data_IF_469483262204
#
_entry.id   IF_469483262204
#
_cell.length_a   1.000
_cell.length_b   1.000
_cell.length_c   1.000
_cell.angle_alpha   90.00
_cell.angle_beta   90.00
_cell.angle_gamma   90.00
#
_symmetry.space_group_name_H-M   'P 1'
#
loop_
_entity.id
_entity.type
_entity.pdbx_description
1 polymer ?
#
# COMPACT_ATOMS: atom_id res chain seq x y z
N UNK A 1 -10.71 26.01 -13.25
CA UNK A 1 -11.13 24.86 -13.06
C UNK A 1 -11.60 24.76 -11.60
N UNK A 2 -12.42 25.14 -11.11
CA UNK A 2 -12.18 24.61 -9.26
C UNK A 2 -11.98 22.99 -9.17
N UNK A 3 -10.72 23.05 -8.79
CA UNK A 3 -10.45 21.91 -8.30
C UNK A 3 -11.14 21.01 -7.43
N UNK A 4 -11.68 19.75 -8.01
CA UNK A 4 -12.42 18.70 -7.10
C UNK A 4 -11.13 17.96 -6.67
N UNK A 5 -11.59 17.10 -5.50
CA UNK A 5 -11.62 16.03 -5.27
C UNK A 5 -11.14 14.72 -5.93
N UNK A 6 -10.10 14.06 -6.12
CA UNK A 6 -9.95 12.60 -7.26
C UNK A 6 -11.06 11.76 -6.56
N UNK A 7 -12.12 10.73 -7.29
CA UNK A 7 -12.66 9.41 -6.72
C UNK A 7 -11.48 8.60 -6.17
N UNK A 8 -11.08 7.98 -4.63
CA UNK A 8 -10.27 7.31 -4.32
C UNK A 8 -10.94 6.15 -3.28
N UNK A 9 -10.71 4.68 -3.50
CA UNK A 9 -10.89 3.96 -2.95
C UNK A 9 -9.78 2.50 -2.30
N UNK A 10 -9.96 1.96 -1.63
CA UNK A 10 -8.75 1.20 -1.01
C UNK A 10 -9.42 -0.61 -1.44
N UNK A 11 -8.36 -1.40 -1.18
CA UNK A 11 -8.38 -2.70 -1.07
C UNK A 11 -7.29 -2.88 -0.13
N UNK A 12 -7.52 -3.39 0.75
CA UNK A 12 -7.22 -3.32 2.60
C UNK A 12 -7.32 -5.24 2.59
N UNK A 13 -6.14 -5.44 2.84
CA UNK A 13 -5.61 -6.83 3.34
C UNK A 13 -5.58 -6.93 4.94
N UNK A 14 -5.97 -7.70 5.50
CA UNK A 14 -5.76 -8.24 6.76
C UNK A 14 -5.43 -9.27 7.14
N UNK A 15 -4.47 -9.53 8.26
CA UNK A 15 -4.51 -10.39 9.10
C UNK A 15 -5.31 -11.32 10.32
N UNK A 16 -5.74 -12.38 10.26
CA UNK A 16 -6.59 -12.55 11.81
C UNK A 16 -5.47 -13.39 12.58
N UNK A 17 -5.96 -13.76 14.02
CA UNK A 17 -4.68 -14.53 14.87
C UNK A 17 -5.69 -14.27 16.17
N UNK A 18 -4.80 -14.76 17.12
CA UNK A 18 -5.08 -14.71 18.46
C UNK A 18 -4.48 -13.43 19.28
N UNK A 19 -4.96 -13.05 20.21
CA UNK A 19 -4.32 -11.73 21.00
C UNK A 19 -2.88 -11.87 21.02
N UNK A 20 -2.31 -13.11 21.62
CA UNK A 20 -0.78 -13.15 21.31
C UNK A 20 0.06 -12.76 20.07
N UNK A 21 -1.02 -12.62 19.12
CA UNK A 21 0.08 -11.97 17.69
C UNK A 21 0.14 -13.59 16.81
N UNK A 22 -0.02 -14.54 16.79
CA UNK A 22 -0.08 -15.79 16.46
C UNK A 22 -0.93 -15.56 15.11
N UNK A 23 -0.72 -16.03 13.53
CA UNK A 23 -2.00 -15.90 13.25
C UNK A 23 -2.88 -17.22 13.20
N UNK A 24 -4.09 -16.92 12.87
CA UNK A 24 -4.95 -18.07 12.31
C UNK A 24 -5.86 -17.57 11.23
N UNK A 25 -5.90 -18.71 10.76
CA UNK A 25 -6.56 -18.92 9.09
C UNK A 25 -8.31 -18.52 9.19
N UNK A 26 -8.89 -17.49 9.09
CA UNK A 26 -10.55 -18.03 9.35
C UNK A 26 -11.27 -17.27 7.90
N UNK A 27 -10.07 -17.19 6.77
CA UNK A 27 -10.78 -16.19 4.97
C UNK A 27 -12.13 -16.59 4.92
N UNK A 28 -11.82 -18.09 4.77
CA UNK A 28 -13.27 -18.76 4.43
C UNK A 28 -14.68 -18.63 4.85
N UNK A 29 -14.43 -18.59 5.84
CA UNK A 29 -15.84 -18.95 6.75
C UNK A 29 -16.23 -16.77 6.92
N UNK A 30 -14.76 -16.06 6.73
CA UNK A 30 -15.50 -14.65 7.29
C UNK A 30 -16.22 -14.36 5.72
N UNK A 31 -15.76 -14.82 4.38
CA UNK A 31 -16.17 -14.20 2.67
C UNK A 31 -17.59 -14.92 3.09
N UNK A 32 -17.78 -16.19 3.70
CA UNK A 32 -19.26 -16.87 3.78
C UNK A 32 -19.58 -16.20 4.46
N UNK A 33 -19.77 -15.76 5.60
CA UNK A 33 -20.76 -15.14 6.60
C UNK A 33 -20.60 -13.70 7.07
N UNK A 34 -19.48 -13.16 6.22
CA UNK A 34 -19.58 -11.40 6.15
C UNK A 34 -19.64 -10.97 5.00
N UNK A 35 -20.53 -10.09 4.09
CA UNK A 35 -20.57 -9.16 2.80
C UNK A 35 -19.40 -8.30 2.64
N UNK A 36 -18.94 -8.42 1.55
CA UNK A 36 -17.56 -7.43 1.39
C UNK A 36 -16.33 -7.62 1.86
N UNK A 37 -15.99 -8.82 2.48
CA UNK A 37 -14.42 -9.58 1.89
C UNK A 37 -14.57 -10.92 1.40
N UNK A 38 -13.40 -10.87 1.04
CA UNK A 38 -13.10 -12.36 0.02
C UNK A 38 -11.36 -12.91 0.52
N UNK A 39 -11.23 -13.59 0.37
CA UNK A 39 -10.55 -14.28 0.51
C UNK A 39 -9.12 -14.54 -0.05
N UNK A 40 -8.07 -14.25 -0.14
CA UNK A 40 -6.75 -14.34 -0.11
C UNK A 40 -6.40 -15.49 -0.73
N UNK A 41 -5.35 -16.05 -0.99
CA UNK A 41 -4.82 -17.34 -1.56
C UNK A 41 -3.93 -18.27 -0.29
N UNK A 42 -4.00 -17.14 0.28
CA UNK A 42 -3.54 -17.84 1.71
C UNK A 42 -4.76 -17.66 2.98
N UNK A 43 -4.90 -18.67 3.93
CA UNK A 43 -6.20 -18.28 4.54
C UNK A 43 -6.05 -17.82 5.95
N UNK A 44 -5.14 -17.43 6.23
CA UNK A 44 -4.72 -16.30 7.35
C UNK A 44 -4.91 -14.59 6.79
N UNK A 45 -4.91 -14.82 5.51
CA UNK A 45 -5.17 -13.39 4.90
C UNK A 45 -6.83 -12.99 4.54
N UNK A 46 -6.95 -12.11 4.43
CA UNK A 46 -8.66 -11.37 4.01
C UNK A 46 -8.54 -10.33 3.32
N UNK A 47 -9.49 -10.05 2.36
CA UNK A 47 -9.35 -8.45 2.00
C UNK A 47 -10.75 -7.67 1.86
N UNK A 48 -11.08 -7.00 2.00
CA UNK A 48 -11.92 -5.30 1.56
C UNK A 48 -11.85 -4.67 1.11
N UNK A 49 -12.95 -3.88 0.31
CA UNK A 49 -12.71 -3.09 -1.03
C UNK A 49 -13.82 -1.97 -0.43
N UNK A 50 -13.25 -0.94 -0.58
CA UNK A 50 -13.94 0.44 -0.43
C UNK A 50 -15.04 0.99 -1.88
N UNK A 51 -15.97 1.26 -1.67
CA UNK A 51 -16.25 1.87 -2.62
C UNK A 51 -15.67 3.34 -3.28
N UNK A 52 -15.56 3.54 -4.26
CA UNK A 52 -14.99 5.24 -4.82
C UNK A 52 -15.57 6.23 -4.10
N UNK A 53 -15.11 6.91 -3.20
CA UNK A 53 -15.25 8.47 -3.00
C UNK A 53 -14.57 9.45 -2.56
N UNK A 54 -15.05 10.60 -3.14
CA UNK A 54 -14.24 11.64 -2.85
C UNK A 54 -13.54 12.38 -1.22
N UNK A 55 -14.80 12.31 -0.21
CA UNK A 55 -14.92 12.41 1.53
C UNK A 55 -14.05 12.46 2.06
N UNK A 56 -13.38 12.71 2.73
CA UNK A 56 -12.30 11.75 3.38
C UNK A 56 -12.85 11.32 5.14
N UNK A 57 -13.62 11.87 5.26
CA UNK A 57 -14.53 11.83 6.67
C UNK A 57 -15.61 10.18 5.99
N UNK A 58 -16.03 10.37 4.90
CA UNK A 58 -17.23 8.81 4.81
C UNK A 58 -15.74 7.92 4.16
N UNK A 59 -14.73 8.03 3.30
CA UNK A 59 -13.82 7.23 3.59
C UNK A 59 -13.16 6.79 4.97
N UNK A 60 -13.08 7.69 5.54
CA UNK A 60 -12.62 6.62 7.00
C UNK A 60 -13.96 6.04 7.83
N UNK A 61 -14.69 5.90 7.39
CA UNK A 61 -15.98 4.96 8.00
C UNK A 61 -16.19 4.27 6.91
N UNK A 62 -15.83 3.98 5.84
CA UNK A 62 -15.49 3.22 5.28
C UNK A 62 -14.28 1.94 5.16
N UNK A 63 -13.71 2.84 5.91
CA UNK A 63 -12.34 1.92 6.43
C UNK A 63 -12.91 1.22 7.79
N UNK A 64 -13.23 1.48 8.20
CA UNK A 64 -14.20 1.62 9.77
C UNK A 64 -14.65 0.20 9.69
N UNK A 65 -15.94 0.86 9.26
CA UNK A 65 -17.27 -0.08 8.70
C UNK A 65 -16.82 -1.79 8.80
N UNK A 66 -15.94 -1.98 7.22
CA UNK A 66 -15.96 -3.43 7.69
C UNK A 66 -14.95 -4.35 8.83
N UNK A 67 -14.33 -3.41 9.23
CA UNK A 67 -12.85 -3.50 10.79
C UNK A 67 -14.16 -4.14 11.46
N UNK A 68 -14.97 -2.99 12.09
CA UNK A 68 -15.97 -3.01 13.07
C UNK A 68 -16.84 -4.69 13.39
N UNK A 69 -16.86 -4.69 11.38
CA UNK A 69 -18.28 -5.89 11.30
C UNK A 69 -17.19 -7.27 11.65
N UNK A 70 -15.88 -7.07 10.73
CA UNK A 70 -14.90 -8.52 11.34
C UNK A 70 -14.66 -8.63 12.63
N UNK A 71 -14.41 -7.22 13.88
CA UNK A 71 -13.87 -7.95 14.98
C UNK A 71 -15.14 -8.78 15.75
N UNK A 72 -16.58 -7.70 15.98
CA UNK A 72 -17.18 -8.10 16.02
C UNK A 72 -17.67 -10.24 15.93
N UNK A 73 -17.10 -10.30 14.99
CA UNK A 73 -17.49 -11.90 14.55
C UNK A 73 -15.98 -12.40 15.26
N UNK A 74 -14.66 -12.08 14.93
CA UNK A 74 -13.70 -12.63 15.85
C UNK A 74 -14.00 -12.83 17.19
N UNK A 75 -14.48 -11.67 17.77
CA UNK A 75 -14.24 -11.64 19.05
C UNK A 75 -15.21 -13.28 20.12
N UNK A 76 -16.36 -14.09 19.74
CA UNK A 76 -16.54 -14.96 20.30
C UNK A 76 -16.09 -16.18 19.79
N UNK A 77 -15.09 -15.68 19.06
CA UNK A 77 -14.16 -17.12 18.61
C UNK A 77 -12.94 -16.83 19.44
N UNK A 78 -12.32 -15.91 20.17
CA UNK A 78 -11.54 -15.60 21.16
C UNK A 78 -10.05 -15.29 19.94
N UNK A 79 -10.51 -14.57 19.10
CA UNK A 79 -9.78 -14.19 17.65
C UNK A 79 -9.74 -12.44 17.64
N UNK A 80 -9.13 -12.03 17.15
CA UNK A 80 -8.37 -10.74 16.60
C UNK A 80 -8.02 -9.89 15.23
N UNK A 81 -7.84 -9.05 15.02
CA UNK A 81 -7.02 -8.79 13.96
C UNK A 81 -5.71 -8.16 14.23
N UNK A 82 -4.89 -8.59 13.70
CA UNK A 82 -3.44 -8.59 14.04
C UNK A 82 -2.51 -7.47 13.15
N UNK A 83 -2.11 -6.16 13.62
CA UNK A 83 -1.32 -5.21 12.89
C UNK A 83 -0.41 -5.90 12.03
N UNK A 84 0.70 -5.23 11.04
CA UNK A 84 1.65 -5.79 10.49
C UNK A 84 1.24 -6.22 8.85
N UNK A 85 2.49 -6.21 8.36
CA UNK A 85 2.26 -6.75 6.57
C UNK A 85 2.69 -7.73 6.12
N UNK A 86 3.26 -8.68 7.45
CA UNK A 86 4.10 -10.15 7.43
C UNK A 86 3.20 -11.15 8.61
N UNK A 87 3.60 -12.21 8.26
CA UNK A 87 3.17 -13.30 9.49
C UNK A 87 4.27 -13.54 10.87
N UNK A 88 4.63 -12.18 11.22
CA UNK A 88 5.23 -11.61 12.47
C UNK A 88 5.67 -12.45 13.44
N UNK A 89 4.60 -13.31 13.87
CA UNK A 89 4.35 -14.56 14.58
C UNK A 89 4.29 -15.78 14.15
N UNK A 90 3.27 -15.98 13.22
CA UNK A 90 3.01 -16.83 12.37
C UNK A 90 3.85 -17.83 12.03
N UNK A 91 2.79 -18.88 11.52
CA UNK A 91 4.25 -19.59 11.25
C UNK A 91 4.52 -19.21 9.21
N UNK A 92 5.48 -19.01 8.99
CA UNK A 92 5.99 -18.30 7.54
C UNK A 92 6.37 -19.89 6.68
N UNK A 93 6.76 -20.64 6.85
CA UNK A 93 6.88 -22.33 6.33
C UNK A 93 6.06 -22.80 5.59
N UNK A 94 4.88 -22.57 6.35
CA UNK A 94 3.65 -23.50 5.81
C UNK A 94 3.21 -22.02 5.16
N UNK A 95 2.20 -22.33 3.70
CA UNK A 95 1.24 -21.92 3.34
C UNK A 95 -0.03 -22.95 3.65
N UNK A 96 -1.52 -21.65 4.09
CA UNK A 96 -2.23 -22.36 4.17
C UNK A 96 -3.39 -22.19 3.08
N UNK A 97 -3.88 -22.88 2.28
CA UNK A 97 -4.73 -22.68 1.30
C UNK A 97 -5.94 -22.19 1.73
N UNK A 98 -6.82 -21.22 1.46
CA UNK A 98 -7.79 -20.65 1.68
C UNK A 98 -9.05 -21.36 0.69
N UNK A 99 -8.71 -22.01 -0.41
CA UNK A 99 -9.74 -22.81 -1.37
C UNK A 99 -9.07 -23.91 -1.95
N UNK A 100 -8.87 -25.39 -1.09
CA UNK A 100 -7.65 -26.25 -1.82
C UNK A 100 -8.03 -26.55 -2.89
N UNK A 101 -9.41 -26.34 -3.63
CA UNK A 101 -9.94 -26.72 -4.61
C UNK A 101 -9.62 -26.08 -6.16
N UNK A 102 -8.98 -25.04 -5.46
CA UNK A 102 -9.09 -23.70 -6.55
C UNK A 102 -7.16 -23.78 -7.30
N UNK A 103 -7.50 -24.00 -8.34
CA UNK A 103 -6.11 -24.72 -9.51
C UNK A 103 -5.26 -23.11 -9.22
N UNK A 104 -5.63 -21.92 -9.19
CA UNK A 104 -4.87 -20.65 -9.11
C UNK A 104 -4.10 -20.64 -7.80
N UNK A 105 -4.41 -20.41 -6.66
CA UNK A 105 -3.85 -20.97 -5.71
C UNK A 105 -2.60 -21.88 -5.53
N UNK A 106 -3.20 -23.07 -5.83
CA UNK A 106 -2.53 -24.19 -6.00
C UNK A 106 -0.81 -23.93 -6.81
N UNK A 107 -1.02 -22.97 -7.91
CA UNK A 107 -0.11 -22.41 -9.01
C UNK A 107 0.66 -21.37 -7.58
N UNK A 108 0.34 -21.05 -6.66
CA UNK A 108 0.34 -19.33 -6.30
C UNK A 108 1.86 -20.04 -5.17
N UNK A 109 0.84 -20.89 -4.77
CA UNK A 109 2.00 -21.83 -3.67
C UNK A 109 3.16 -22.60 -3.91
N UNK A 110 3.03 -23.09 -5.03
CA UNK A 110 4.31 -23.87 -6.12
C UNK A 110 4.87 -23.07 -6.33
N UNK A 111 4.80 -21.91 -6.95
CA UNK A 111 5.39 -20.73 -7.55
C UNK A 111 6.12 -19.97 -6.89
N UNK A 112 5.39 -19.84 -5.22
CA UNK A 112 6.24 -18.25 -4.08
C UNK A 112 5.75 -18.64 -2.89
N UNK A 113 4.96 -19.70 -2.54
CA UNK A 113 5.13 -19.97 -1.17
C UNK A 113 5.04 -18.90 -0.28
N UNK A 114 5.16 -19.15 0.49
CA UNK A 114 4.55 -18.40 1.39
C UNK A 114 5.40 -16.46 1.83
N UNK A 115 6.18 -16.14 0.38
CA UNK A 115 6.53 -14.89 0.44
C UNK A 115 5.58 -14.11 -0.49
N UNK A 116 4.40 -14.49 -0.71
CA UNK A 116 2.81 -13.90 -0.79
C UNK A 116 1.91 -13.63 0.16
N UNK A 117 2.38 -14.56 1.11
CA UNK A 117 1.27 -14.21 2.68
C UNK A 117 1.59 -13.04 2.94
N UNK A 118 1.35 -11.86 2.86
CA UNK A 118 1.22 -10.50 3.15
C UNK A 118 -0.42 -9.77 3.48
N UNK A 119 0.19 -8.97 4.10
CA UNK A 119 -1.15 -7.70 4.57
C UNK A 119 -0.77 -6.37 3.64
N UNK A 120 -1.51 -5.77 2.68
CA UNK A 120 -1.33 -4.26 2.33
C UNK A 120 -1.83 -3.67 1.91
N UNK A 121 -2.34 -2.50 2.12
CA UNK A 121 -3.17 -1.37 1.17
C UNK A 121 -2.72 -1.15 -0.25
N UNK A 122 -3.97 -0.95 -1.13
CA UNK A 122 -3.87 -0.69 -2.23
C UNK A 122 -4.65 0.82 -2.10
N UNK A 123 -4.21 1.69 -2.20
CA UNK A 123 -4.37 2.95 -2.98
C UNK A 123 -5.12 3.33 -4.58
N UNK A 124 -6.24 3.32 -4.68
CA UNK A 124 -6.79 3.47 -6.52
C UNK A 124 -7.14 5.21 -5.76
N UNK A 125 -6.92 5.18 -7.14
CA UNK A 125 -7.32 7.62 -7.52
C UNK A 125 -8.34 7.16 -8.61
N UNK A 126 -9.01 7.75 -9.02
CA UNK A 126 -9.60 7.52 -10.52
C UNK A 126 -8.90 8.74 -10.98
N UNK A 127 -8.91 8.27 -12.84
CA UNK A 127 -8.11 9.28 -13.62
C UNK A 127 -8.69 8.81 -15.04
N UNK A 128 -9.40 9.55 -15.75
CA UNK A 128 -10.20 8.60 -16.77
C UNK A 128 -9.49 9.35 -17.87
N UNK A 129 -8.58 10.60 -17.83
CA UNK A 129 -7.79 10.87 -19.34
C UNK A 129 -6.76 9.91 -19.50
N UNK A 130 -6.28 9.03 -20.22
CA UNK A 130 -5.68 8.24 -20.36
C UNK A 130 -4.07 8.83 -20.28
N UNK A 131 -3.45 9.93 -20.92
CA UNK A 131 -2.62 10.55 -20.94
C UNK A 131 -1.78 10.75 -19.43
N UNK A 132 -2.84 11.90 -18.74
CA UNK A 132 -2.93 12.20 -17.35
C UNK A 132 -2.41 10.94 -16.63
N UNK A 133 -3.30 9.92 -16.96
CA UNK A 133 -3.16 8.36 -16.23
C UNK A 133 -1.35 7.71 -16.26
N UNK A 134 -1.23 7.74 -17.46
CA UNK A 134 0.27 7.36 -17.72
C UNK A 134 1.34 8.40 -17.30
N UNK A 135 0.92 9.72 -17.02
CA UNK A 135 1.79 10.91 -16.42
C UNK A 135 1.95 10.38 -15.15
N UNK A 136 0.38 10.16 -14.57
CA UNK A 136 0.71 9.85 -13.22
C UNK A 136 1.18 8.56 -12.33
N UNK A 137 1.02 7.16 -13.65
CA UNK A 137 1.52 5.94 -13.21
C UNK A 137 3.13 6.76 -13.18
N UNK A 138 3.85 7.32 -14.14
CA UNK A 138 5.31 7.32 -13.96
C UNK A 138 5.83 8.58 -13.11
N UNK A 139 4.92 9.49 -12.30
CA UNK A 139 5.35 10.03 -11.10
C UNK A 139 5.37 9.41 -9.90
N UNK A 140 4.16 8.80 -9.55
CA UNK A 140 4.09 7.55 -8.75
C UNK A 140 4.78 6.90 -8.46
N UNK A 141 5.04 6.24 -9.57
CA UNK A 141 6.64 5.38 -9.53
C UNK A 141 7.71 5.42 -9.22
N UNK A 142 8.19 7.05 -9.47
CA UNK A 142 9.01 7.38 -9.06
C UNK A 142 9.14 7.75 -7.47
N UNK A 143 8.16 8.18 -7.21
CA UNK A 143 8.19 8.44 -5.61
C UNK A 143 7.13 6.80 -4.73
N UNK A 144 7.41 6.50 -5.56
CA UNK A 144 6.78 4.68 -4.50
C UNK A 144 7.19 4.54 -3.58
N UNK A 145 8.73 4.96 -3.48
CA UNK A 145 9.58 4.78 -2.18
C UNK A 145 8.94 5.39 -1.41
N UNK A 146 8.65 6.64 -1.51
CA UNK A 146 8.10 7.62 -0.23
C UNK A 146 7.03 7.26 0.69
N UNK A 147 5.90 6.48 -0.25
CA UNK A 147 4.90 6.16 -0.19
C UNK A 147 5.11 4.42 0.81
N UNK A 148 6.15 3.81 0.17
CA UNK A 148 6.24 2.58 1.10
C UNK A 148 7.04 3.25 2.34
N UNK A 149 7.94 4.43 2.49
CA UNK A 149 8.21 4.76 3.84
C UNK A 149 7.86 4.79 4.33
N UNK A 150 6.51 5.61 4.43
CA UNK A 150 5.53 6.29 5.16
C UNK A 150 4.94 4.77 5.64
N UNK A 151 4.58 4.35 4.94
CA UNK A 151 3.34 2.92 5.52
C UNK A 151 4.03 1.53 5.91
N UNK A 152 5.80 1.86 6.67
CA UNK A 152 6.41 0.38 6.44
C UNK A 152 6.06 0.12 7.88
N UNK A 153 5.25 -1.13 8.23
CA UNK A 153 5.20 -2.09 9.48
C UNK A 153 5.20 -3.11 9.46
N UNK A 154 6.38 -4.17 8.68
CA UNK A 154 6.62 -5.41 8.99
C UNK A 154 7.78 -5.75 8.78
N UNK A 155 8.81 -5.42 10.16
CA UNK A 155 9.98 -5.40 10.83
C UNK A 155 10.12 -6.40 11.45
N UNK A 156 9.07 -7.92 11.45
CA UNK A 156 8.91 -8.98 11.82
C UNK A 156 8.37 -10.23 10.72
N UNK A 157 9.46 -11.07 11.36
CA UNK A 157 9.13 -12.05 10.34
C UNK A 157 9.26 -13.64 10.84
N UNK A 158 8.25 -14.54 11.08
CA UNK A 158 8.59 -15.78 11.94
C UNK A 158 8.95 -15.74 13.28
N UNK A 159 8.62 -14.87 14.34
CA UNK A 159 9.00 -14.30 15.51
C UNK A 159 10.73 -13.42 15.35
N UNK A 160 11.10 -13.33 14.23
CA UNK A 160 12.68 -12.73 14.36
C UNK A 160 12.39 -11.25 13.82
N UNK A 161 13.35 -10.68 14.09
CA UNK A 161 13.15 -9.26 13.69
C UNK A 161 14.28 -9.50 12.23
N UNK A 162 13.19 -9.04 11.07
CA UNK A 162 14.14 -8.85 9.93
C UNK A 162 15.07 -7.55 9.74
N UNK A 163 15.45 -7.49 8.60
CA UNK A 163 16.76 -6.40 8.31
C UNK A 163 15.77 -4.87 7.67
N UNK A 164 15.23 -5.77 7.77
CA UNK A 164 13.66 -4.49 6.48
C UNK A 164 12.78 -3.94 7.01
N UNK A 165 12.40 -2.52 7.41
CA UNK A 165 11.39 -2.29 8.03
C UNK A 165 10.01 -2.92 7.07
N UNK A 166 10.03 -2.67 5.61
CA UNK A 166 8.55 -3.35 5.16
C UNK A 166 9.71 -4.96 4.78
N UNK A 167 9.51 -5.82 5.23
CA UNK A 167 9.94 -7.30 5.37
C UNK A 167 8.64 -7.93 3.96
N UNK A 168 7.94 -7.21 4.00
CA UNK A 168 6.41 -6.85 2.54
C UNK A 168 7.05 -7.22 1.78
N UNK A 169 7.33 -5.70 1.25
CA UNK A 169 8.29 -5.69 -0.15
C UNK A 169 8.97 -6.64 -0.55
N UNK A 170 10.56 -6.55 0.52
CA UNK A 170 11.71 -7.30 0.50
C UNK A 170 10.71 -8.77 -0.35
N UNK A 171 10.18 -9.33 0.76
CA UNK A 171 9.93 -11.18 -0.17
C UNK A 171 8.86 -11.06 -1.01
N UNK A 172 8.32 -10.03 -0.98
CA UNK A 172 6.81 -9.98 -2.63
C UNK A 172 7.39 -10.04 -3.70
N UNK A 173 7.39 -11.28 -4.33
CA UNK A 173 7.99 -11.61 -5.43
C UNK A 173 7.50 -10.13 -7.11
N UNK A 174 7.67 -9.54 -7.12
CA UNK A 174 7.29 -8.43 -8.29
C UNK A 174 7.61 -9.74 -9.86
N UNK A 175 6.35 -9.25 -10.32
CA UNK A 175 5.88 -9.96 -11.54
C UNK A 175 5.39 -8.90 -12.53
N UNK A 176 6.06 -9.09 -13.85
CA UNK A 176 7.49 -9.80 -14.29
C UNK A 176 8.86 -8.84 -13.06
N UNK A 177 9.95 -9.24 -13.13
CA UNK A 177 10.59 -8.29 -12.21
C UNK A 177 11.63 -8.08 -12.84
N UNK A 178 11.08 -7.18 -14.09
CA UNK A 178 11.55 -5.77 -14.54
C UNK A 178 10.21 -5.16 -15.64
N UNK A 179 10.08 -4.07 -14.62
CA UNK A 179 8.66 -3.34 -15.18
C UNK A 179 9.29 -2.08 -15.95
N UNK A 180 9.15 -1.46 -17.31
CA UNK A 180 9.56 -0.38 -17.50
C UNK A 180 8.89 0.59 -17.38
N UNK A 181 9.00 1.88 -17.35
CA UNK A 181 8.18 3.12 -17.18
C UNK A 181 7.28 3.41 -18.21
N UNK A 182 6.23 3.03 -18.35
CA UNK A 182 5.11 3.12 -19.29
C UNK A 182 5.28 4.10 -19.99
N UNK A 183 5.45 4.69 -21.10
CA UNK A 183 5.34 6.06 -22.00
C UNK A 183 4.31 6.30 -22.30
N UNK A 184 3.20 5.23 -22.55
CA UNK A 184 1.59 6.08 -22.80
C UNK A 184 1.20 4.48 -22.69
N UNK A 185 -0.84 4.44 -23.22
CA UNK A 185 -1.43 3.51 -22.93
C UNK A 185 -0.59 2.32 -24.34
N UNK A 186 -0.72 2.94 -25.39
CA UNK A 186 -0.51 1.62 -26.38
C UNK A 186 0.61 0.78 -26.04
N UNK A 187 1.77 1.73 -25.36
CA UNK A 187 3.14 0.66 -24.85
C UNK A 187 2.78 -0.20 -23.80
N UNK A 188 1.87 0.34 -22.48
CA UNK A 188 1.21 -0.29 -21.99
C UNK A 188 0.55 -1.93 -22.51
N UNK A 189 0.02 -1.57 -23.46
CA UNK A 189 -0.95 -2.17 -24.16
C UNK A 189 -0.09 -3.57 -24.56
N UNK A 190 0.93 -3.11 -25.50
CA UNK A 190 1.38 -3.80 -26.01
C UNK A 190 2.72 -4.91 -25.27
N UNK A 191 2.97 -3.90 -24.11
CA UNK A 191 3.98 -4.77 -22.82
C UNK A 191 3.42 -5.98 -22.32
N UNK A 192 2.14 -5.95 -22.06
CA UNK A 192 1.57 -6.52 -21.15
C UNK A 192 0.67 -8.18 -22.19
N UNK A 193 0.78 -7.09 -23.26
CA UNK A 193 0.68 -8.36 -23.97
C UNK A 193 1.27 -9.79 -24.45
N UNK A 194 3.03 -8.88 -24.56
CA UNK A 194 3.99 -9.61 -24.87
C UNK A 194 4.38 -10.18 -23.68
N UNK A 195 3.97 -10.32 -22.66
CA UNK A 195 4.30 -10.50 -21.09
C UNK A 195 3.42 -11.93 -20.67
N UNK A 196 2.50 -11.94 -21.05
CA UNK A 196 1.19 -12.67 -21.43
C UNK A 196 1.78 -13.73 -22.23
N UNK A 197 2.23 -13.85 -23.86
CA UNK A 197 2.45 -14.47 -24.77
C UNK A 197 3.64 -15.42 -24.49
N UNK A 198 4.83 -14.66 -23.50
CA UNK A 198 5.98 -15.16 -22.96
C UNK A 198 6.10 -15.94 -21.70
N UNK A 199 4.19 -15.91 -20.90
CA UNK A 199 4.54 -16.62 -20.23
C UNK A 199 4.86 -16.07 -18.63
N UNK A 200 5.19 -14.85 -18.91
CA UNK A 200 5.70 -13.70 -17.29
C UNK A 200 4.48 -13.66 -17.04
N UNK A 201 4.07 -13.20 -17.24
CA UNK A 201 2.51 -13.32 -16.26
C UNK A 201 1.36 -14.40 -16.96
N UNK A 202 0.71 -14.87 -16.11
CA UNK A 202 -0.55 -15.65 -16.16
C UNK A 202 -1.89 -14.97 -16.75
N UNK A 203 -1.90 -14.01 -16.06
CA UNK A 203 -2.88 -12.86 -16.73
C UNK A 203 -3.00 -11.37 -16.24
N UNK A 204 -3.57 -10.52 -16.60
CA UNK A 204 -2.88 -9.18 -16.48
C UNK A 204 -3.31 -8.75 -15.22
N UNK A 205 -3.81 -9.28 -14.20
CA UNK A 205 -4.13 -9.10 -12.58
C UNK A 205 -2.63 -9.82 -12.23
N UNK A 206 -1.67 -10.31 -12.82
CA UNK A 206 -0.06 -10.68 -12.36
C UNK A 206 0.43 -9.80 -12.74
N UNK A 207 0.54 -8.14 -12.94
CA UNK A 207 0.81 -7.09 -12.83
C UNK A 207 1.61 -6.96 -11.78
N UNK A 208 2.37 -7.19 -10.74
CA UNK A 208 3.04 -7.14 -9.50
C UNK A 208 4.11 -6.32 -9.42
N UNK A 209 4.08 -4.83 -8.94
CA UNK A 209 4.52 -3.79 -9.34
C UNK A 209 4.44 -2.84 -7.96
N UNK A 210 4.75 -1.33 -7.98
CA UNK A 210 4.79 -0.50 -7.04
C UNK A 210 3.19 0.28 -6.98
N UNK A 211 3.13 0.32 -8.77
CA UNK A 211 2.13 1.05 -9.33
C UNK A 211 1.42 0.85 -10.53
N UNK A 212 0.39 0.43 -11.08
CA UNK A 212 -0.09 0.25 -11.99
C UNK A 212 -1.51 1.43 -12.11
N UNK A 213 -1.53 1.12 -13.66
CA UNK A 213 -2.55 1.42 -14.37
C UNK A 213 -3.47 0.46 -13.83
N UNK A 214 -5.02 0.76 -13.37
CA UNK A 214 -6.02 -0.18 -13.41
C UNK A 214 -7.17 0.43 -14.13
N UNK A 215 -8.34 -0.38 -14.19
CA UNK A 215 -9.29 -0.51 -14.73
C UNK A 215 -10.75 -1.70 -14.60
N UNK A 216 -11.82 -1.10 -15.61
CA UNK A 216 -12.50 -2.60 -15.54
C UNK A 216 -12.42 -3.72 -16.18
N UNK A 217 -11.58 -3.14 -17.53
CA UNK A 217 -10.83 -4.16 -18.39
C UNK A 217 -9.57 -3.90 -18.87
N UNK A 218 -8.70 -4.44 -17.66
CA UNK A 218 -7.09 -4.22 -18.42
C UNK A 218 -6.93 -5.26 -19.51
N UNK A 219 -5.71 -4.84 -20.32
CA UNK A 219 -5.27 -3.86 -20.41
C UNK A 219 -5.95 -2.58 -21.21
N UNK A 220 -6.98 -2.63 -21.84
CA UNK A 220 -7.75 -1.74 -22.75
C UNK A 220 -8.55 -0.53 -21.89
N UNK A 221 -9.26 -0.75 -20.84
CA UNK A 221 -9.97 0.31 -20.59
C UNK A 221 -9.49 0.55 -18.89
N UNK A 222 -8.94 1.78 -18.80
CA UNK A 222 -8.60 1.75 -17.65
C UNK A 222 -8.66 3.59 -16.85
N UNK A 223 -9.00 3.64 -15.73
CA UNK A 223 -9.70 4.85 -15.44
C UNK A 223 -8.89 5.23 -14.03
N UNK A 224 -8.16 4.32 -13.70
CA UNK A 224 -7.23 4.79 -12.01
C UNK A 224 -5.85 4.17 -12.49
N UNK A 225 -5.15 5.15 -11.14
CA UNK A 225 -3.93 4.81 -10.67
C UNK A 225 -3.78 4.05 -9.44
N UNK A 226 -3.42 3.21 -9.73
CA UNK A 226 -3.27 1.78 -8.22
C UNK A 226 -1.81 1.88 -7.85
N UNK A 227 -1.80 2.23 -6.55
CA UNK A 227 -0.57 2.39 -5.68
C UNK A 227 -0.54 1.10 -4.91
N UNK A 228 -0.15 0.13 -4.94
CA UNK A 228 0.14 -1.32 -4.20
C UNK A 228 1.45 -1.47 -3.56
N UNK A 229 2.40 -0.37 -3.56
CA UNK A 229 3.62 -0.54 -2.48
C UNK A 229 3.44 -0.61 -1.08
N UNK A 230 2.46 0.18 -0.75
CA UNK A 230 2.03 0.30 1.21
C UNK A 230 1.91 -0.76 1.71
N UNK A 231 2.75 -1.02 3.02
CA UNK A 231 2.28 -1.76 3.68
C UNK A 231 1.12 -1.62 4.67
N UNK A 232 0.34 -2.33 5.24
CA UNK A 232 -0.76 -2.22 6.11
C UNK A 232 -0.50 -1.21 7.52
N UNK A 233 -1.12 0.09 6.84
CA UNK A 233 -1.55 1.25 7.77
C UNK A 233 -3.14 0.99 8.45
N UNK A 234 -2.69 0.79 10.07
CA UNK A 234 -3.60 0.17 10.74
C UNK A 234 -4.28 1.61 11.66
N UNK A 235 -3.87 2.29 11.41
CA UNK A 235 -4.38 4.31 11.98
C UNK A 235 -5.16 4.69 10.67
N UNK A 236 -6.46 4.66 10.26
CA UNK A 236 -6.81 5.60 9.33
C UNK A 236 -6.74 6.82 8.83
N UNK A 237 -6.47 7.55 10.07
CA UNK A 237 -6.09 8.45 9.66
C UNK A 237 -4.62 9.29 9.31
N UNK A 238 -3.75 8.04 9.32
CA UNK A 238 -2.23 8.12 9.16
C UNK A 238 -2.75 7.60 7.80
N UNK A 239 -3.46 6.59 7.28
CA UNK A 239 -3.46 6.14 5.61
C UNK A 239 -4.39 7.00 5.05
N UNK A 240 -5.43 7.85 5.70
CA UNK A 240 -5.91 9.54 4.80
C UNK A 240 -4.49 10.35 4.87
N UNK A 241 -3.99 10.95 5.53
CA UNK A 241 -2.89 11.40 5.52
C UNK A 241 -1.84 11.06 4.39
N UNK A 242 -1.72 9.74 3.92
CA UNK A 242 -0.78 9.23 3.32
C UNK A 242 -1.70 9.90 1.62
N UNK A 243 -2.57 9.47 1.93
CA UNK A 243 -3.49 9.34 0.69
C UNK A 243 -4.10 10.62 0.02
N UNK A 244 -3.71 11.93 1.35
CA UNK A 244 -3.96 12.91 0.44
C UNK A 244 -2.56 13.65 0.18
N UNK A 245 -1.37 13.09 0.58
CA UNK A 245 -0.19 13.63 -0.28
C UNK A 245 -0.31 13.32 -1.61
N UNK A 246 -0.91 11.46 -2.24
CA UNK A 246 -0.98 11.01 -3.49
C UNK A 246 -1.67 11.78 -4.07
N UNK A 247 -2.96 12.26 -3.67
CA UNK A 247 -3.76 13.25 -4.20
C UNK A 247 -3.21 14.78 -4.51
N UNK A 248 -2.49 15.25 -3.14
CA UNK A 248 -2.01 16.20 -4.12
C UNK A 248 -0.57 16.35 -4.66
N UNK A 249 -0.19 15.52 -5.24
CA UNK A 249 0.87 15.10 -6.05
C UNK A 249 0.19 14.82 -7.76
N UNK A 250 -0.64 14.31 -7.12
CA UNK A 250 -1.48 13.97 -8.54
C UNK A 250 -2.40 15.34 -9.23
N UNK A 251 -2.30 16.05 -8.29
CA UNK A 251 -3.97 17.73 -8.44
C UNK A 251 -2.11 18.93 -9.04
N UNK A 252 -1.20 18.37 -8.42
CA UNK A 252 0.02 18.76 -9.21
C UNK A 252 0.17 18.64 -10.60
N UNK A 253 0.44 17.51 -10.88
CA UNK A 253 0.54 16.51 -12.11
C UNK A 253 -0.66 16.97 -12.79
N UNK A 254 -2.03 17.33 -12.62
CA UNK A 254 -2.95 17.35 -13.51
C UNK A 254 -3.23 18.75 -13.94
N UNK A 255 -2.42 19.90 -12.67
CA UNK A 255 -2.89 21.60 -13.18
C UNK A 255 -1.31 21.99 -13.94
N UNK A 256 -0.40 21.38 -13.89
CA UNK A 256 1.02 21.46 -14.63
C UNK A 256 1.41 20.06 -15.20
N UNK A 257 1.11 18.83 -16.17
CA UNK A 257 1.89 17.89 -16.85
C UNK A 257 3.00 18.51 -16.97
N UNK A 258 3.36 19.48 -17.81
CA UNK A 258 4.80 19.19 -18.16
C UNK A 258 6.43 19.48 -17.03
N UNK A 259 5.70 20.18 -15.56
CA UNK A 259 7.12 20.07 -14.94
C UNK A 259 6.22 18.78 -13.79
N UNK A 260 5.32 18.01 -13.88
CA UNK A 260 5.54 16.71 -12.70
C UNK A 260 5.33 15.45 -13.85
N UNK A 261 5.53 15.47 -14.70
CA UNK A 261 5.22 14.20 -15.71
C UNK A 261 7.27 13.94 -15.47
N UNK A 262 7.83 12.73 -15.14
CA UNK A 262 9.24 12.36 -14.74
C UNK A 262 9.89 12.66 -16.37
N UNK A 263 8.96 11.81 -17.53
CA UNK A 263 9.67 11.58 -19.01
C UNK A 263 9.65 13.36 -19.32
N UNK A 264 9.07 14.45 -19.46
CA UNK A 264 9.37 15.60 -19.86
C UNK A 264 10.28 16.07 -18.99
N UNK A 265 10.52 16.68 -17.96
CA UNK A 265 10.97 17.23 -16.80
C UNK A 265 12.48 16.73 -16.47
N UNK A 266 12.38 15.26 -16.11
CA UNK A 266 13.53 14.93 -15.90
C UNK A 266 15.05 15.47 -16.97
N UNK A 267 15.53 15.30 -15.85
CA UNK A 267 17.12 14.87 -16.57
C UNK A 267 17.44 13.38 -17.24
N UNK A 268 16.86 12.41 -16.10
CA UNK A 268 17.29 11.43 -16.59
C UNK A 268 15.94 10.87 -17.45
N UNK A 269 16.49 9.32 -18.64
CA UNK A 269 16.40 9.09 -19.55
C UNK A 269 14.85 8.07 -19.29
N UNK A 270 14.25 7.26 -20.11
CA UNK A 270 13.25 6.74 -18.35
C UNK A 270 13.91 5.18 -18.26
N UNK A 271 14.51 4.40 -19.03
CA UNK A 271 15.50 3.60 -18.72
C UNK A 271 16.30 4.15 -17.12
N UNK A 272 16.37 5.58 -16.81
CA UNK A 272 17.36 5.80 -15.88
C UNK A 272 16.51 5.83 -14.73
N UNK A 273 15.54 6.60 -14.91
CA UNK A 273 14.07 6.67 -14.11
C UNK A 273 13.80 4.98 -13.51
N UNK A 274 13.40 4.50 -13.99
CA UNK A 274 13.20 2.78 -14.14
C UNK A 274 13.61 2.32 -12.81
N UNK A 275 15.30 2.38 -13.09
CA UNK A 275 16.39 1.47 -12.66
C UNK A 275 16.80 2.46 -11.25
N UNK A 276 16.59 4.02 -10.88
CA UNK A 276 16.44 4.45 -10.06
C UNK A 276 15.20 4.19 -9.10
N UNK A 277 13.82 4.19 -9.50
CA UNK A 277 12.57 4.12 -8.85
C UNK A 277 12.81 2.49 -8.38
N UNK A 278 13.47 1.54 -8.51
CA UNK A 278 13.56 0.25 -8.36
C UNK A 278 14.71 0.18 -7.37
N UNK A 279 15.86 0.91 -7.22
CA UNK A 279 16.34 0.67 -6.47
C UNK A 279 16.21 2.07 -5.30
N UNK A 280 15.31 2.92 -4.96
CA UNK A 280 14.89 3.33 -4.10
C UNK A 280 13.88 2.63 -3.36
N UNK A 281 12.76 1.90 -4.12
CA UNK A 281 11.75 1.07 -3.26
C UNK A 281 12.83 0.03 -2.75
N UNK A 282 13.81 -0.72 -2.92
CA UNK A 282 14.22 -1.32 -2.34
C UNK A 282 15.24 -1.06 -1.41
N UNK A 283 15.63 0.65 -1.53
CA UNK A 283 16.13 1.03 -0.15
C UNK A 283 15.24 1.48 0.79
N UNK A 284 13.84 2.35 0.49
CA UNK A 284 13.33 2.47 1.06
C UNK A 284 12.69 1.09 1.91
N UNK A 285 12.14 0.06 1.35
CA UNK A 285 12.41 -1.01 2.06
C UNK A 285 12.90 -2.05 3.40
N UNK A 286 14.03 -1.27 3.31
CA UNK A 286 15.23 -1.91 4.11
C UNK A 286 15.22 -0.45 5.25
N UNK A 287 15.50 0.55 4.66
CA UNK A 287 15.61 1.34 6.18
C UNK A 287 14.48 2.66 5.87
N UNK A 288 13.20 2.83 5.09
CA UNK A 288 11.46 3.40 5.35
C UNK A 288 12.57 5.05 5.19
N UNK A 289 11.78 5.40 5.92
CA UNK A 289 11.91 6.98 6.31
C UNK A 289 14.11 7.82 6.29
N UNK A 290 14.50 6.91 7.09
CA UNK A 290 16.23 6.91 7.41
C UNK A 290 16.49 6.62 5.82
N UNK A 291 16.06 6.03 4.88
CA UNK A 291 16.93 6.19 3.57
C UNK A 291 17.56 6.85 3.01
N UNK A 292 18.64 6.78 1.91
CA UNK A 292 19.21 7.39 1.05
C UNK A 292 18.78 7.35 0.10
N UNK A 293 17.70 7.69 -0.55
CA UNK A 293 17.03 7.79 -2.07
C UNK A 293 17.90 8.52 -3.53
N UNK A 294 17.32 8.47 -4.34
CA UNK A 294 18.10 9.63 -5.38
C UNK A 294 16.77 10.21 -6.00
N UNK A 295 17.19 11.74 -5.88
CA UNK A 295 15.43 12.35 -6.35
C UNK A 295 15.22 12.22 -7.96
N UNK A 296 14.13 12.05 -8.60
CA UNK A 296 13.82 11.37 -9.93
C UNK A 296 13.94 12.90 -11.13
N UNK A 297 14.24 13.78 -10.42
CA UNK A 297 14.24 15.14 -11.67
C UNK A 297 15.76 14.90 -12.15
N UNK A 298 16.86 14.96 -11.09
CA UNK A 298 18.10 14.79 -11.36
C UNK A 298 19.23 13.86 -11.19
N UNK A 299 18.76 12.92 -10.34
CA UNK A 299 19.28 11.86 -9.99
C UNK A 299 20.37 11.72 -8.72
N UNK A 300 20.29 13.10 -7.89
CA UNK A 300 20.99 13.39 -6.48
C UNK A 300 20.66 12.87 -5.78
N UNK A 301 21.26 12.37 -4.65
CA UNK A 301 20.75 12.06 -3.43
C UNK A 301 20.05 12.71 -2.25
N UNK A 302 19.11 12.10 -2.28
CA UNK A 302 18.03 13.01 -0.63
C UNK A 302 17.19 11.87 0.30
N UNK A 303 17.89 12.04 1.41
CA UNK A 303 16.89 11.68 2.45
C UNK A 303 15.90 11.23 2.29
N UNK A 304 15.39 10.29 2.45
CA UNK A 304 13.71 9.66 2.40
C UNK A 304 12.96 10.64 2.99
N UNK A 305 13.40 11.13 4.61
CA UNK A 305 12.05 12.35 5.27
C UNK A 305 12.61 13.84 5.19
N UNK A 306 13.93 14.20 4.36
CA UNK A 306 14.02 15.14 3.80
C UNK A 306 12.88 15.42 2.65
N UNK A 307 12.96 14.28 1.45
CA UNK A 307 12.07 14.60 0.57
C UNK A 307 10.77 14.61 0.55
N UNK A 308 10.08 13.68 1.84
CA UNK A 308 8.69 13.48 2.73
C UNK A 308 8.33 15.30 2.43
N UNK A 309 9.66 15.60 3.55
CA UNK A 309 9.34 17.13 3.97
C UNK A 309 9.09 18.27 3.18
N UNK A 310 9.83 17.98 1.93
CA UNK A 310 10.04 19.11 1.01
C UNK A 310 8.86 19.09 0.12
N UNK A 311 8.05 17.43 0.04
CA UNK A 311 6.75 17.31 -0.44
C UNK A 311 5.54 18.44 0.23
N UNK A 312 5.73 18.18 1.13
CA UNK A 312 4.76 18.05 2.49
C UNK A 312 4.40 19.85 2.12
N UNK A 313 5.86 20.75 2.14
CA UNK A 313 5.98 22.05 2.18
C UNK A 313 5.60 22.88 0.47
N UNK A 314 5.79 21.55 -0.19
CA UNK A 314 5.17 21.78 -1.75
C UNK A 314 3.83 21.99 -2.42
N UNK A 315 3.16 21.36 -1.62
CA UNK A 315 1.61 20.79 -1.51
C UNK A 315 1.30 21.80 -0.40
N UNK A 316 1.64 22.44 0.35
CA UNK A 316 0.88 23.28 1.52
C UNK A 316 -0.02 24.58 0.76
N UNK A 317 -0.01 24.85 0.20
CA UNK A 317 -0.71 26.18 -0.83
C UNK A 317 -1.88 25.53 -1.24
N UNK A 318 -1.86 24.22 -1.86
CA UNK A 318 -2.89 23.66 -2.85
C UNK A 318 -3.69 22.46 -1.49
N UNK A 319 -3.23 22.27 -0.34
CA UNK A 319 -3.96 21.59 0.45
C UNK A 319 -4.80 22.67 0.88
N UNK A 320 -4.36 23.87 1.51
CA UNK A 320 -5.12 24.54 1.86
C UNK A 320 -6.92 25.34 1.20
N UNK A 321 -5.90 24.88 -0.40
CA UNK A 321 -7.25 24.85 -0.92
C UNK A 321 -8.55 24.00 -1.34
N UNK A 322 -7.94 22.54 -0.94
CA UNK A 322 -8.83 21.42 -0.57
C UNK A 322 -9.05 21.08 0.36
N UNK A 323 -8.98 22.21 1.62
CA UNK A 323 -9.49 21.45 2.80
C UNK A 323 -8.52 20.15 3.36
N UNK A 324 -7.23 20.16 3.31
CA UNK A 324 -6.39 18.73 3.22
C UNK A 324 -5.02 19.45 4.05
N UNK A 325 -5.53 20.52 4.69
CA UNK A 325 -4.24 20.91 6.09
C UNK A 325 -4.08 20.05 6.85
N UNK A 326 -5.14 19.50 7.48
CA UNK A 326 -4.87 18.56 8.77
C UNK A 326 -4.00 17.08 8.20
N UNK A 327 -4.61 16.45 7.18
CA UNK A 327 -3.93 15.53 6.53
C UNK A 327 -2.97 16.03 6.54
N UNK A 328 -1.84 16.96 6.17
CA UNK A 328 -0.36 17.34 5.83
C UNK A 328 -0.20 17.33 7.20
N UNK A 329 -0.37 17.96 8.35
CA UNK A 329 -0.09 18.13 9.37
C UNK A 329 0.11 16.78 10.13
N UNK A 330 -1.04 16.07 10.37
CA UNK A 330 -0.52 14.49 10.48
C UNK A 330 0.85 13.84 10.07
N UNK A 331 1.02 13.88 8.77
CA UNK A 331 1.87 13.50 7.46
C UNK A 331 3.35 13.93 8.53
N UNK A 332 3.30 15.60 8.68
CA UNK A 332 4.69 16.13 9.62
C UNK A 332 4.53 15.29 10.84
N UNK A 333 3.36 15.03 11.56
CA UNK A 333 3.84 13.99 12.64
C UNK A 333 4.40 12.73 12.65
N UNK A 334 3.88 11.79 11.54
CA UNK A 334 4.20 10.72 11.37
C UNK A 334 5.67 10.83 10.90
N UNK A 335 6.00 11.91 10.05
CA UNK A 335 7.38 11.42 9.89
C UNK A 335 8.29 12.05 10.72
N UNK A 336 8.39 13.00 11.70
CA UNK A 336 9.02 12.98 12.79
C UNK A 336 9.02 12.22 14.14
N UNK A 337 7.88 11.43 14.07
CA UNK A 337 7.80 10.07 15.42
C UNK A 337 8.60 9.00 14.69
N UNK A 338 8.48 9.07 12.97
CA UNK A 338 8.73 7.85 12.42
C UNK A 338 7.97 6.62 12.17
N UNK A 339 7.99 5.90 11.23
CA UNK A 339 6.79 4.70 11.12
C UNK A 339 6.55 3.91 12.09
N UNK A 340 5.61 2.90 11.98
CA UNK A 340 4.99 1.59 12.62
C UNK A 340 6.43 0.75 12.62
N UNK A 341 7.24 0.68 11.75
CA UNK A 341 8.45 -0.29 12.05
C UNK A 341 9.41 0.02 12.46
N UNK A 342 9.88 1.18 12.25
CA UNK A 342 10.79 1.97 13.19
C UNK A 342 10.59 2.14 14.53
N UNK A 343 9.29 2.32 14.99
CA UNK A 343 9.02 2.20 16.11
C UNK A 343 8.73 1.16 16.89
N UNK A 344 8.54 0.27 16.30
CA UNK A 344 8.53 -1.62 16.63
C UNK A 344 9.59 -2.03 17.06
N UNK A 345 10.95 -1.68 15.77
CA UNK A 345 12.17 -2.00 16.50
C UNK A 345 12.84 -1.38 17.50
N UNK A 346 12.77 -0.43 17.58
CA UNK A 346 12.96 0.78 18.57
C UNK A 346 12.49 0.01 20.01
N UNK A 347 10.95 -0.22 20.30
CA UNK A 347 10.57 -0.60 21.22
C UNK A 347 11.13 -2.02 21.77
N UNK A 348 11.70 -3.33 20.66
CA UNK A 348 11.82 -4.00 20.81
C UNK A 348 13.35 -4.32 20.97
N UNK A 349 14.03 -3.44 20.62
CA UNK A 349 15.22 -3.16 21.52
C UNK A 349 15.47 -2.93 22.46
N UNK A 350 14.67 -1.92 22.88
CA UNK A 350 14.20 -1.95 24.47
C UNK A 350 13.94 -3.07 25.80
N UNK A 351 13.76 -3.77 25.26
CA UNK A 351 13.16 -5.22 25.69
C UNK A 351 11.74 -5.53 25.59
N UNK A 352 11.09 -5.02 24.46
CA UNK A 352 9.25 -5.12 24.54
C UNK A 352 9.98 -6.67 23.40
N UNK A 353 8.96 -7.47 24.01
CA UNK A 353 8.54 -8.74 23.11
C UNK A 353 7.75 -8.83 21.60
N UNK A 354 8.18 -9.09 20.62
CA UNK A 354 7.06 -8.60 19.44
C UNK A 354 5.73 -9.24 19.55
N UNK A 355 5.36 -10.30 20.73
CA UNK A 355 4.00 -10.27 21.18
C UNK A 355 3.26 -9.00 21.86
N UNK A 356 4.18 -8.64 22.56
CA UNK A 356 3.25 -7.58 23.31
C UNK A 356 3.45 -6.01 22.53
N UNK A 357 4.33 -6.31 21.28
CA UNK A 357 4.18 -5.14 20.41
C UNK A 357 2.65 -5.50 19.79
N UNK A 358 2.57 -6.54 18.76
CA UNK A 358 1.39 -7.15 18.01
C UNK A 358 -0.20 -6.73 18.87
N UNK A 359 -0.22 -6.83 20.11
CA UNK A 359 -1.37 -7.32 21.07
C UNK A 359 -1.37 -5.73 21.13
N UNK A 360 -0.52 -5.10 21.36
CA UNK A 360 -0.51 -3.44 21.62
C UNK A 360 -1.06 -3.02 20.63
N UNK A 361 -0.80 -2.89 19.24
CA UNK A 361 -1.40 -2.94 17.67
C UNK A 361 -2.81 -3.15 17.45
N UNK A 362 -3.15 -4.07 18.22
CA UNK A 362 -4.17 -4.83 17.75
C UNK A 362 -5.71 -4.00 18.67
N UNK A 363 -5.15 -3.69 20.35
CA UNK A 363 -5.70 -2.95 21.17
C UNK A 363 -5.55 -1.24 20.38
N UNK A 364 -4.69 -0.78 19.59
CA UNK A 364 -4.98 0.35 19.09
C UNK A 364 -5.72 0.07 18.03
N UNK A 365 -6.11 -0.75 17.64
CA UNK A 365 -6.76 -1.13 16.10
C UNK A 365 -8.70 -1.13 16.52
N UNK A 366 -8.60 -1.70 17.84
CA UNK A 366 -9.84 -1.65 18.39
C UNK A 366 -10.29 -0.22 18.80
N UNK A 367 -9.66 0.66 19.46
CA UNK A 367 -9.84 1.99 20.04
C UNK A 367 -10.15 2.63 18.83
N UNK A 368 -9.35 2.46 17.68
CA UNK A 368 -9.33 3.30 16.25
C UNK A 368 -11.15 2.81 15.76
N UNK A 369 -11.58 1.83 16.35
CA UNK A 369 -12.97 1.52 15.69
C UNK A 369 -13.92 1.59 16.67
N UNK A 370 -13.78 1.68 17.87
CA UNK A 370 -15.01 2.35 18.77
C UNK A 370 -15.07 3.94 19.09
N UNK A 371 -13.72 4.21 18.62
CA UNK A 371 -13.61 5.87 18.65
C UNK A 371 -15.16 6.16 17.17
N UNK A 372 -16.24 6.77 18.36
CA UNK A 372 -17.20 7.55 17.55
C UNK A 372 -16.63 8.61 16.29
N UNK A 373 -17.19 8.44 15.24
CA UNK A 373 -17.13 9.50 14.24
C UNK A 373 -17.92 10.80 14.79
N UNK A 374 -17.19 11.91 14.72
CA UNK A 374 -17.54 13.35 14.84
C UNK A 374 -18.82 13.32 14.34
N UNK A 375 -20.58 13.15 15.03
CA UNK A 375 -21.67 13.19 14.18
C UNK A 375 -21.67 14.20 13.23
N UNK A 376 -21.96 13.84 11.90
CA UNK A 376 -22.57 14.71 10.44
C UNK A 376 -23.41 15.12 11.52
N UNK A 377 -23.17 16.60 12.04
CA UNK A 377 -24.22 17.22 12.24
C UNK A 377 -25.05 17.88 11.18
#
# INVERSE_FOLDING_TARGET
MSSSLLQKGFEVELFTGQPSGENVGVSTAVAQEIPGFVTEPDHRNLEYITDPIQDYDVLREALLTPRRALRRWLQPKGLTLLPGSTLSLGDNTQFERSNPDNPYHGRIEETYGTRVVTASIHINLGLDDADLLFAAVRLVRCEAALYLALSASSPFLGGQVSAYHSQRWQQFPLTPSAVPLFLNHAHYTSWVLEQLEAGTMWNERHLWTSVRPNGPRRPYELNRLELRICDLVTDPAELLAITALLELRLQQLIRNPEQFDPLVSSSLDAEQLMALADANDAAAARDSLNATLRHWSNGETIRCDDWVNSLIDQVGPLAADLDLSEHLQRLTAMVSAGNQAMQWVDQHRAGRSISDLLRSGAEAMEHQEQALSPSLG
#
